data_IF_539552455106
#
_entry.id   IF_539552455106
#
_cell.length_a   1.000
_cell.length_b   1.000
_cell.length_c   1.000
_cell.angle_alpha   90.00
_cell.angle_beta   90.00
_cell.angle_gamma   90.00
#
_symmetry.space_group_name_H-M   'P 1'
#
loop_
_entity.id
_entity.type
_entity.pdbx_description
1 polymer ?
#
# COMPACT_ATOMS: atom_id res chain seq x y z
N UNK A 1 -17.63 -34.47 18.12
CA UNK A 1 -17.36 -32.77 18.31
C UNK A 1 -15.84 -32.49 19.36
N UNK A 2 -14.42 -32.75 18.40
CA UNK A 2 -13.41 -32.32 19.27
C UNK A 2 -12.19 -32.21 18.66
N UNK A 3 -12.11 -31.17 17.64
CA UNK A 3 -10.65 -30.85 16.95
C UNK A 3 -10.65 -29.34 16.41
N UNK A 4 -11.63 -28.68 17.25
CA UNK A 4 -11.27 -26.92 17.09
C UNK A 4 -9.97 -26.92 17.99
N UNK A 5 -10.18 -27.08 19.49
CA UNK A 5 -9.43 -26.31 20.32
C UNK A 5 -7.68 -26.73 20.14
N UNK A 6 -7.70 -27.52 19.15
CA UNK A 6 -5.89 -27.94 18.64
C UNK A 6 -5.57 -26.82 17.91
N UNK A 7 -5.99 -26.79 17.21
CA UNK A 7 -5.01 -25.41 16.36
C UNK A 7 -4.92 -23.68 16.91
N UNK A 8 -5.74 -23.82 17.69
CA UNK A 8 -5.64 -22.31 18.65
C UNK A 8 -4.54 -22.85 19.59
N UNK A 9 -4.32 -23.94 20.51
CA UNK A 9 -3.23 -24.51 21.21
C UNK A 9 -1.80 -24.44 20.50
N UNK A 10 -1.93 -25.21 19.75
CA UNK A 10 -0.59 -24.78 18.92
C UNK A 10 0.05 -23.79 18.59
N UNK A 11 -0.19 -22.61 18.06
CA UNK A 11 -0.28 -21.37 17.45
C UNK A 11 0.42 -20.56 19.24
N UNK A 12 -0.18 -20.44 20.29
CA UNK A 12 -0.31 -20.18 21.64
C UNK A 12 1.38 -19.38 21.83
N UNK A 13 2.12 -20.53 21.93
CA UNK A 13 3.54 -19.48 22.06
C UNK A 13 4.23 -19.14 21.41
N UNK A 14 4.40 -18.98 19.89
CA UNK A 14 4.56 -17.78 18.64
C UNK A 14 4.00 -16.28 18.83
N UNK A 15 3.14 -16.60 18.22
CA UNK A 15 1.86 -15.50 18.53
C UNK A 15 2.23 -14.41 19.91
N UNK A 16 2.43 -15.32 21.51
CA UNK A 16 2.32 -14.60 22.74
C UNK A 16 3.73 -13.81 22.43
N UNK A 17 4.71 -14.57 22.04
CA UNK A 17 6.55 -14.27 22.28
C UNK A 17 6.19 -13.49 21.32
N UNK A 18 6.06 -12.96 19.90
CA UNK A 18 6.23 -11.59 19.19
C UNK A 18 5.22 -10.24 19.48
N UNK A 19 4.21 -10.81 19.92
CA UNK A 19 3.18 -9.73 20.79
C UNK A 19 4.07 -8.93 22.16
N UNK A 20 4.45 -10.01 22.88
CA UNK A 20 5.44 -9.26 24.39
C UNK A 20 6.32 -8.18 23.79
N UNK A 21 6.94 -8.54 22.67
CA UNK A 21 7.90 -7.58 22.21
C UNK A 21 7.69 -6.18 21.99
N UNK A 22 6.20 -6.34 21.51
CA UNK A 22 5.54 -5.03 21.29
C UNK A 22 4.58 -4.35 22.03
N UNK A 23 3.43 -5.24 22.58
CA UNK A 23 2.77 -4.92 23.79
C UNK A 23 3.67 -3.70 25.15
N UNK A 24 4.47 -3.07 24.76
CA UNK A 24 4.35 -1.83 26.11
C UNK A 24 2.98 -1.19 26.30
N UNK A 25 3.26 -0.43 27.58
CA UNK A 25 1.89 0.31 27.92
C UNK A 25 1.32 1.18 27.00
N UNK A 26 -0.37 0.74 26.70
CA UNK A 26 -1.34 1.36 26.13
C UNK A 26 -0.69 3.04 25.92
N UNK A 27 -0.54 3.60 24.43
CA UNK A 27 -1.22 4.70 24.18
C UNK A 27 -1.39 4.77 23.32
N UNK A 28 -3.20 5.08 23.01
CA UNK A 28 -3.90 4.95 22.09
C UNK A 28 -3.48 6.52 21.52
N UNK A 29 -2.64 6.63 21.06
CA UNK A 29 -2.00 7.76 20.11
C UNK A 29 -1.43 7.15 18.76
N UNK A 30 -1.63 7.61 17.74
CA UNK A 30 -0.92 7.45 16.84
C UNK A 30 0.27 8.27 16.83
N UNK A 31 1.59 7.27 16.80
CA UNK A 31 3.28 8.13 16.81
C UNK A 31 2.59 9.22 16.44
N UNK A 32 3.46 10.18 16.23
CA UNK A 32 3.09 12.06 15.87
C UNK A 32 4.29 11.56 14.44
N UNK A 33 3.43 11.15 13.41
CA UNK A 33 4.03 11.05 11.92
C UNK A 33 4.09 12.32 11.59
N UNK A 34 5.69 12.94 11.34
CA UNK A 34 5.92 13.94 10.85
C UNK A 34 4.65 14.13 9.51
N UNK A 35 4.00 15.09 9.48
CA UNK A 35 2.70 15.49 8.92
C UNK A 35 3.24 15.68 7.58
N UNK A 36 4.52 15.55 7.11
CA UNK A 36 5.34 15.75 5.35
C UNK A 36 5.52 14.40 5.18
N UNK A 37 5.21 13.50 5.66
CA UNK A 37 5.31 12.33 4.92
C UNK A 37 3.98 11.23 4.76
N UNK A 38 2.64 11.75 5.21
CA UNK A 38 1.69 11.65 4.81
C UNK A 38 0.87 12.58 3.50
N UNK A 39 0.11 11.74 2.77
CA UNK A 39 -0.28 12.61 1.76
C UNK A 39 -1.79 12.34 1.07
N UNK A 40 -3.00 13.23 1.10
CA UNK A 40 -3.87 12.73 0.02
C UNK A 40 -4.27 13.24 -0.87
N UNK A 41 -4.73 12.28 -2.43
CA UNK A 41 -4.96 12.94 -3.36
C UNK A 41 -5.27 14.06 -3.69
N UNK A 42 -5.05 14.73 -4.26
CA UNK A 42 -5.94 16.48 -4.49
C UNK A 42 -5.50 16.64 -6.04
N UNK A 43 -6.85 17.34 -6.44
CA UNK A 43 -6.52 17.61 -8.05
C UNK A 43 -5.10 18.28 -8.06
N UNK A 44 -4.97 19.52 -7.55
CA UNK A 44 -3.32 20.47 -7.63
C UNK A 44 -2.30 19.07 -7.88
N UNK A 45 -1.79 18.22 -6.74
CA UNK A 45 -1.38 17.11 -6.58
C UNK A 45 -1.15 16.45 -7.97
N UNK A 46 -2.45 16.02 -8.67
CA UNK A 46 -2.68 15.32 -9.55
C UNK A 46 -1.67 16.15 -11.15
N UNK A 47 -2.30 17.59 -11.46
CA UNK A 47 -1.75 18.16 -12.32
C UNK A 47 -0.46 18.57 -12.32
N UNK A 48 0.71 18.71 -10.62
CA UNK A 48 1.68 18.93 -10.39
C UNK A 48 2.48 17.75 -11.14
N UNK A 49 2.26 16.11 -10.37
CA UNK A 49 2.50 14.90 -10.88
C UNK A 49 2.68 14.60 -12.24
N UNK A 50 1.48 14.94 -13.25
CA UNK A 50 1.80 15.27 -14.83
C UNK A 50 2.43 15.82 -15.09
N UNK A 51 2.31 16.96 -14.67
CA UNK A 51 3.54 18.38 -14.74
C UNK A 51 4.84 17.78 -14.99
N UNK A 52 5.67 16.90 -13.95
CA UNK A 52 6.72 16.06 -13.10
C UNK A 52 6.96 15.59 -14.14
N UNK A 53 6.19 14.50 -14.61
CA UNK A 53 6.17 13.51 -15.31
C UNK A 53 6.56 13.78 -16.79
N UNK A 54 5.68 14.77 -17.40
CA UNK A 54 5.83 15.20 -19.10
C UNK A 54 7.05 16.37 -18.88
N UNK A 55 7.58 16.55 -17.91
CA UNK A 55 9.29 17.38 -17.80
C UNK A 55 9.92 15.84 -18.12
N UNK A 56 10.23 14.76 -17.12
CA UNK A 56 10.65 13.74 -17.35
C UNK A 56 10.61 13.07 -18.53
N UNK A 57 9.98 13.03 -19.48
CA UNK A 57 9.86 12.48 -20.88
C UNK A 57 10.46 13.73 -22.06
N UNK A 58 10.90 14.54 -21.40
CA UNK A 58 11.58 15.65 -23.00
C UNK A 58 12.59 15.02 -22.87
N UNK A 59 13.58 15.04 -23.99
CA UNK A 59 14.65 14.77 -24.21
C UNK A 59 15.77 15.40 -23.37
N UNK A 60 15.40 17.32 -23.55
CA UNK A 60 16.37 18.24 -22.59
C UNK A 60 15.55 18.15 -20.86
N UNK A 61 14.92 17.37 -21.24
CA UNK A 61 13.96 17.46 -19.42
C UNK A 61 15.63 16.83 -18.63
N UNK A 62 15.18 17.05 -17.28
CA UNK A 62 15.56 16.32 -16.02
C UNK A 62 15.93 15.05 -15.89
N UNK A 63 16.81 14.46 -15.21
CA UNK A 63 17.13 12.92 -15.51
C UNK A 63 16.45 11.88 -14.42
N UNK A 64 15.92 12.92 -12.96
CA UNK A 64 14.82 12.92 -12.07
C UNK A 64 13.74 13.85 -11.70
N UNK A 65 12.89 12.93 -11.01
CA UNK A 65 11.82 14.17 -10.62
C UNK A 65 11.70 13.87 -8.98
N UNK A 66 11.29 14.69 -8.09
CA UNK A 66 10.92 14.09 -6.88
C UNK A 66 9.37 14.64 -6.50
N UNK A 67 8.99 13.42 -6.24
CA UNK A 67 6.84 13.44 -5.89
C UNK A 67 7.04 13.82 -4.34
N UNK A 68 6.19 14.61 -3.85
CA UNK A 68 6.07 14.59 -2.63
C UNK A 68 4.74 13.65 -1.98
N UNK A 69 4.38 13.15 -0.71
CA UNK A 69 3.18 12.45 -0.43
C UNK A 69 1.75 12.24 -0.80
N UNK A 70 1.55 14.04 -1.34
CA UNK A 70 0.10 14.58 -1.89
C UNK A 70 0.31 13.51 -3.44
N UNK A 71 1.35 14.18 -4.17
CA UNK A 71 1.59 13.83 -5.72
C UNK A 71 1.43 11.93 -6.14
N UNK A 72 2.18 11.54 -4.99
CA UNK A 72 2.37 9.57 -5.18
C UNK A 72 0.76 9.27 -4.63
N UNK A 73 0.21 9.99 -3.90
CA UNK A 73 -0.72 9.75 -3.65
C UNK A 73 -2.11 9.69 -4.67
N UNK A 74 -1.92 11.55 -5.15
CA UNK A 74 -2.50 11.51 -6.65
C UNK A 74 -2.50 10.37 -7.54
N UNK A 75 -1.04 10.11 -7.90
CA UNK A 75 -0.59 8.73 -8.51
C UNK A 75 -1.12 7.72 -8.65
N UNK A 76 -1.02 7.26 -7.58
CA UNK A 76 -1.77 5.70 -6.77
C UNK A 76 -3.26 5.96 -7.45
N UNK A 77 -3.86 6.73 -6.76
CA UNK A 77 -5.71 7.34 -6.95
C UNK A 77 -5.78 7.11 -8.35
N UNK A 78 -5.11 7.84 -9.21
CA UNK A 78 -5.32 8.12 -10.56
C UNK A 78 -5.08 6.41 -11.32
N UNK A 79 -4.11 5.71 -11.01
CA UNK A 79 -3.73 4.58 -11.30
C UNK A 79 -4.59 3.36 -11.29
N UNK A 80 -5.25 3.44 -10.41
CA UNK A 80 -5.87 2.00 -9.33
C UNK A 80 -7.28 1.95 -10.42
N UNK A 81 -7.85 1.47 -10.83
CA UNK A 81 -9.07 0.82 -11.30
C UNK A 81 -9.97 1.07 -10.65
N UNK A 82 -11.47 1.57 -11.73
CA UNK A 82 -12.54 1.96 -10.88
C UNK A 82 -12.74 0.89 -9.99
N UNK A 83 -12.83 -0.01 -10.27
CA UNK A 83 -13.39 -1.46 -9.07
C UNK A 83 -12.90 -1.10 -7.90
N UNK A 84 -11.13 -0.99 -7.86
CA UNK A 84 -10.79 -0.94 -6.68
C UNK A 84 -10.86 0.63 -5.99
N UNK A 85 -11.34 1.72 -6.96
CA UNK A 85 -12.00 2.94 -6.10
C UNK A 85 -13.08 2.86 -5.51
N UNK A 86 -14.17 1.72 -6.07
CA UNK A 86 -14.95 1.82 -5.47
C UNK A 86 -15.30 1.31 -4.03
N UNK A 87 -13.99 0.18 -3.64
CA UNK A 87 -13.43 -0.18 -2.37
C UNK A 87 -13.25 0.84 -1.43
N UNK A 88 -12.84 1.70 -2.14
CA UNK A 88 -11.83 2.61 -0.99
C UNK A 88 -12.45 3.80 -1.00
N UNK A 89 -12.75 4.44 0.19
CA UNK A 89 -13.69 5.90 0.29
C UNK A 89 -12.36 6.82 0.58
N UNK A 90 -11.58 6.37 1.33
CA UNK A 90 -10.67 7.56 1.51
C UNK A 90 -9.01 7.12 1.26
N UNK A 91 -7.95 7.43 0.57
CA UNK A 91 -6.64 7.29 0.29
C UNK A 91 -6.04 8.33 0.68
N UNK A 92 -4.72 7.76 1.80
CA UNK A 92 -3.94 8.67 2.20
C UNK A 92 -2.74 7.33 2.40
N UNK A 93 -1.44 7.81 1.51
CA UNK A 93 0.00 7.59 1.50
C UNK A 93 0.81 8.22 2.41
N UNK A 94 1.50 7.43 3.41
CA UNK A 94 2.52 7.67 4.08
C UNK A 94 3.70 6.85 3.31
N UNK A 95 4.71 7.34 3.61
CA UNK A 95 6.03 6.87 2.70
C UNK A 95 7.17 6.90 3.76
N UNK A 96 7.50 5.48 3.56
CA UNK A 96 8.53 4.55 4.55
C UNK A 96 9.73 4.60 3.50
N UNK A 97 11.22 4.24 4.27
CA UNK A 97 11.96 4.44 3.65
C UNK A 97 11.95 2.85 2.49
N UNK A 98 12.01 3.43 1.73
CA UNK A 98 11.91 2.09 0.45
C UNK A 98 11.03 1.10 0.36
N UNK A 99 9.54 1.41 0.98
CA UNK A 99 8.61 1.30 1.21
C UNK A 99 7.25 2.38 0.96
N UNK A 100 6.19 2.28 1.14
CA UNK A 100 4.86 3.14 0.72
C UNK A 100 3.34 2.51 1.59
N UNK A 101 3.43 3.06 2.06
CA UNK A 101 1.91 2.41 2.95
C UNK A 101 0.76 2.87 2.61
N UNK A 102 0.11 2.42 2.29
CA UNK A 102 -1.45 3.20 1.72
C UNK A 102 -2.62 2.77 2.92
N UNK A 103 -3.08 3.87 3.42
CA UNK A 103 -4.23 3.85 4.49
C UNK A 103 -5.82 4.60 3.63
N UNK A 104 -6.46 3.46 4.18
CA UNK A 104 -7.75 3.30 3.43
C UNK A 104 -8.83 2.84 3.99
N UNK A 105 -9.96 3.42 3.88
CA UNK A 105 -11.20 2.99 4.29
C UNK A 105 -11.96 1.54 3.80
N UNK A 106 -11.81 0.87 3.77
CA UNK A 106 -12.47 -0.06 2.46
C UNK A 106 -13.83 -0.74 3.60
N UNK A 107 -14.80 -1.37 2.34
CA UNK A 107 -15.86 -2.21 2.12
C UNK A 107 -15.58 -3.48 2.82
N UNK A 108 -15.88 -3.93 3.67
CA UNK A 108 -15.67 -5.33 4.39
C UNK A 108 -16.33 -6.23 3.68
N UNK A 109 -17.36 -5.91 2.94
CA UNK A 109 -18.12 -6.77 1.97
C UNK A 109 -16.98 -7.53 0.31
N UNK A 110 -15.90 -6.28 0.59
CA UNK A 110 -15.08 -7.26 -0.57
C UNK A 110 -13.77 -7.92 -0.19
N UNK A 111 -13.81 -8.08 1.33
CA UNK A 111 -13.44 -8.96 1.96
C UNK A 111 -13.57 -10.26 2.05
N UNK A 112 -13.12 -11.42 1.24
CA UNK A 112 -13.56 -12.88 1.52
C UNK A 112 -13.83 -13.20 2.66
N UNK A 113 -15.43 -14.00 3.23
CA UNK A 113 -15.12 -14.49 4.53
C UNK A 113 -14.02 -15.25 5.62
N UNK A 114 -13.69 -15.99 4.19
CA UNK A 114 -13.05 -17.35 4.63
C UNK A 114 -11.80 -16.31 5.25
N UNK A 115 -11.55 -15.26 4.76
CA UNK A 115 -10.22 -14.61 5.17
C UNK A 115 -10.56 -13.79 6.40
N UNK A 116 -11.66 -13.42 6.54
CA UNK A 116 -11.59 -12.98 7.88
C UNK A 116 -11.77 -13.45 9.10
N UNK A 117 -12.24 -15.24 8.72
CA UNK A 117 -12.30 -15.96 9.66
C UNK A 117 -13.94 -15.05 10.94
N UNK A 118 -13.04 -15.47 12.06
CA UNK A 118 -14.51 -14.94 13.57
C UNK A 118 -14.26 -13.70 13.79
N UNK A 119 -13.40 -12.65 12.96
CA UNK A 119 -13.49 -10.97 13.12
C UNK A 119 -14.69 -10.84 12.09
N UNK A 120 -15.12 -11.49 11.26
CA UNK A 120 -16.01 -10.99 10.51
C UNK A 120 -17.45 -10.76 11.00
N UNK A 121 -17.75 -10.99 11.69
CA UNK A 121 -18.48 -10.72 12.73
C UNK A 121 -18.82 -9.23 13.44
N UNK A 122 -17.25 -9.08 13.82
CA UNK A 122 -16.78 -7.91 14.27
C UNK A 122 -16.32 -6.38 13.91
N UNK A 123 -16.45 -6.85 12.22
CA UNK A 123 -16.45 -5.52 11.53
C UNK A 123 -18.10 -5.00 11.20
N UNK A 124 -17.33 -3.92 10.71
CA UNK A 124 -18.39 -2.43 10.52
C UNK A 124 -18.06 -2.99 8.60
N UNK A 125 -19.56 -2.20 8.25
CA UNK A 125 -19.24 -2.20 6.74
C UNK A 125 -17.91 -1.90 6.01
N UNK A 126 -17.43 -0.23 6.81
CA UNK A 126 -16.40 0.58 6.48
C UNK A 126 -15.11 0.47 7.31
N UNK A 127 -14.17 -0.21 7.29
CA UNK A 127 -12.90 -0.23 8.32
C UNK A 127 -11.86 0.18 7.56
N UNK A 128 -11.09 0.71 8.95
CA UNK A 128 -9.91 1.37 8.02
C UNK A 128 -8.59 -0.15 7.69
N UNK A 129 -8.19 -0.09 6.95
CA UNK A 129 -6.89 -0.93 6.35
C UNK A 129 -5.74 -0.15 6.15
N UNK A 130 -4.60 -0.78 6.20
CA UNK A 130 -3.25 -0.70 6.11
C UNK A 130 -2.86 -1.13 4.96
N UNK A 131 -1.98 -1.00 3.90
CA UNK A 131 -1.43 -2.08 3.32
C UNK A 131 -0.14 -1.56 2.66
N UNK A 132 1.22 -1.63 3.20
CA UNK A 132 2.12 -1.25 3.13
C UNK A 132 3.43 -2.39 1.91
N UNK A 133 4.29 -1.77 1.42
CA UNK A 133 5.56 -2.88 1.17
C UNK A 133 6.18 -2.09 -0.39
N UNK A 134 7.04 -2.58 -0.65
CA UNK A 134 7.98 -2.16 -1.46
C UNK A 134 7.35 -1.65 -2.85
N UNK A 135 7.79 -0.34 -3.64
CA UNK A 135 7.62 -0.64 -4.74
C UNK A 135 8.84 -0.19 -5.44
N UNK A 136 8.70 -1.22 -7.11
CA UNK A 136 9.70 -1.09 -7.92
C UNK A 136 9.13 -0.65 -9.38
N UNK A 137 10.04 0.06 -10.24
CA UNK A 137 9.51 -0.31 -11.71
C UNK A 137 9.89 -1.42 -12.31
N UNK A 138 8.80 -2.31 -12.91
CA UNK A 138 8.94 -3.64 -13.62
C UNK A 138 9.50 -3.51 -14.87
N UNK A 139 9.12 -2.77 -15.51
CA UNK A 139 9.27 -2.41 -16.77
C UNK A 139 8.11 -1.30 -17.41
N UNK A 140 9.11 -0.56 -18.21
CA UNK A 140 8.13 0.55 -18.60
C UNK A 140 6.76 0.43 -18.96
N UNK A 141 6.27 1.92 -17.97
CA UNK A 141 4.89 1.96 -18.17
C UNK A 141 3.91 1.33 -16.82
N UNK A 142 4.51 -0.08 -16.40
CA UNK A 142 4.39 -0.44 -15.05
C UNK A 142 5.22 -0.89 -14.13
N UNK A 143 4.63 -0.23 -12.78
CA UNK A 143 5.36 -0.53 -11.54
C UNK A 143 4.65 -1.88 -10.99
N UNK A 144 5.15 -2.32 -9.96
CA UNK A 144 5.02 -3.08 -8.92
C UNK A 144 5.12 -2.77 -7.56
N UNK A 145 3.89 -2.73 -6.97
CA UNK A 145 3.71 -2.83 -5.23
C UNK A 145 3.43 -4.29 -4.99
N UNK A 146 4.50 -4.79 -4.35
CA UNK A 146 4.60 -5.88 -3.26
C UNK A 146 4.04 -5.58 -1.95
N UNK A 147 2.46 -5.63 -1.95
CA UNK A 147 2.38 -6.05 -0.51
C UNK A 147 3.02 -6.56 0.33
N UNK A 148 3.47 -6.92 1.44
CA UNK A 148 4.14 -7.30 2.44
C UNK A 148 3.59 -7.34 4.14
N UNK A 149 2.67 -6.21 4.19
CA UNK A 149 2.12 -5.88 5.29
C UNK A 149 0.93 -5.42 5.28
N UNK A 150 -0.29 -6.09 5.50
CA UNK A 150 -1.77 -5.69 5.43
C UNK A 150 -2.36 -5.57 7.44
N UNK A 151 -2.72 -4.43 7.40
CA UNK A 151 -3.80 -4.26 8.82
C UNK A 151 -5.13 -4.18 8.90
N UNK A 152 -5.71 -4.42 9.19
CA UNK A 152 -7.50 -4.14 9.53
C UNK A 152 -7.68 -3.81 11.18
N UNK A 153 -8.18 -2.51 10.86
CA UNK A 153 -8.17 -1.89 12.44
C UNK A 153 -6.92 -1.99 13.25
N UNK A 154 -5.89 -1.74 12.77
CA UNK A 154 -4.76 -2.29 13.51
C UNK A 154 -4.15 -3.92 13.90
N UNK A 155 -5.09 -4.41 13.61
CA UNK A 155 -4.99 -5.68 13.31
C UNK A 155 -4.34 -6.65 12.26
N UNK A 156 -2.79 -6.86 12.51
CA UNK A 156 -1.88 -7.52 11.08
C UNK A 156 -2.38 -8.48 10.94
N UNK A 157 -2.24 -9.05 9.06
CA UNK A 157 -2.65 -9.99 8.63
C UNK A 157 -1.66 -11.04 8.67
N UNK A 158 -1.91 -12.17 8.86
CA UNK A 158 -0.68 -13.37 7.94
C UNK A 158 -0.30 -13.59 6.87
N UNK A 159 0.99 -13.43 6.81
CA UNK A 159 1.87 -13.18 5.46
C UNK A 159 0.88 -14.09 4.41
N UNK A 160 0.95 -15.23 4.79
CA UNK A 160 0.14 -16.24 3.83
C UNK A 160 -1.10 -15.46 3.37
N UNK A 161 -1.88 -14.93 3.94
CA UNK A 161 -3.40 -14.27 3.91
C UNK A 161 -2.91 -13.13 2.98
N UNK A 162 -2.51 -12.43 3.33
CA UNK A 162 -1.74 -11.08 2.39
C UNK A 162 -2.04 -11.43 1.10
N UNK A 163 -1.17 -12.25 0.52
CA UNK A 163 -1.19 -12.97 -0.68
C UNK A 163 -2.66 -12.68 -1.17
N UNK A 164 -2.95 -14.00 -0.94
CA UNK A 164 -4.61 -13.89 -0.95
C UNK A 164 -5.74 -12.88 -0.93
N UNK A 165 -5.31 -11.94 -0.02
CA UNK A 165 -6.36 -10.51 -0.36
C UNK A 165 -5.71 -9.51 -1.53
N UNK A 166 -4.51 -9.59 -1.45
CA UNK A 166 -3.87 -8.71 -2.69
C UNK A 166 -4.52 -8.98 -3.92
N UNK A 167 -4.13 -10.59 -4.24
CA UNK A 167 -4.72 -11.29 -5.49
C UNK A 167 -6.21 -10.79 -5.75
N UNK A 168 -7.26 -11.27 -4.70
CA UNK A 168 -8.70 -10.82 -4.78
C UNK A 168 -8.94 -9.11 -5.21
N UNK A 169 -8.15 -8.28 -3.88
CA UNK A 169 -9.18 -6.81 -3.58
C UNK A 169 -8.07 -6.05 -4.96
N UNK A 170 -7.05 -6.11 -5.10
CA UNK A 170 -6.00 -5.50 -5.64
C UNK A 170 -5.55 -5.81 -7.27
N UNK A 171 -5.97 -7.06 -7.38
CA UNK A 171 -5.54 -7.87 -8.93
C UNK A 171 -4.29 -8.01 -8.64
N UNK A 172 -3.66 -8.54 -7.52
CA UNK A 172 -2.31 -9.04 -7.53
C UNK A 172 -1.75 -10.22 -8.43
N UNK A 173 -0.65 -10.42 -8.94
CA UNK A 173 -0.30 -11.55 -9.44
C UNK A 173 -0.07 -12.53 -8.69
N UNK A 174 0.51 -13.71 -8.95
CA UNK A 174 0.83 -14.91 -8.47
C UNK A 174 1.92 -14.67 -7.05
N UNK A 175 2.70 -13.58 -7.48
CA UNK A 175 3.58 -13.11 -6.21
C UNK A 175 3.15 -12.43 -5.25
N UNK A 176 2.13 -11.70 -5.35
CA UNK A 176 0.78 -10.93 -4.25
C UNK A 176 1.39 -10.02 -4.35
N UNK A 177 1.73 -9.50 -5.65
CA UNK A 177 2.23 -8.09 -6.45
C UNK A 177 1.18 -7.04 -7.21
N UNK A 178 1.16 -6.02 -6.66
CA UNK A 178 -0.22 -5.00 -7.51
C UNK A 178 0.52 -4.48 -8.80
N UNK A 179 0.40 -4.54 -9.77
CA UNK A 179 0.47 -4.01 -11.20
C UNK A 179 0.10 -2.21 -10.69
N UNK A 180 1.15 -1.69 -10.82
CA UNK A 180 0.56 -0.15 -10.84
C UNK A 180 0.93 0.14 -12.23
N UNK A 181 0.10 1.16 -12.75
CA UNK A 181 0.17 1.60 -14.40
C UNK A 181 0.89 3.30 -13.68
N UNK A 182 2.06 3.14 -14.46
CA UNK A 182 2.67 4.47 -14.12
C UNK A 182 3.41 4.75 -15.72
N UNK A 183 4.19 5.96 -16.01
CA UNK A 183 4.30 6.67 -17.14
C UNK A 183 5.93 5.75 -17.79
N UNK A 184 5.63 5.48 -18.95
CA UNK A 184 6.64 4.89 -19.68
C UNK A 184 8.06 5.75 -19.73
N UNK A 185 8.18 6.82 -19.06
CA UNK A 185 9.17 7.39 -18.92
C UNK A 185 10.11 7.23 -17.51
N UNK A 186 9.49 6.18 -16.80
CA UNK A 186 10.16 6.47 -15.50
C UNK A 186 10.89 4.56 -15.82
N UNK A 187 12.00 4.84 -15.26
CA UNK A 187 13.34 3.30 -15.61
C UNK A 187 13.17 2.64 -13.50
N UNK A 188 13.33 4.12 -13.01
CA UNK A 188 13.84 3.37 -11.54
C UNK A 188 12.36 4.28 -10.54
N UNK A 189 12.73 3.96 -9.28
CA UNK A 189 11.95 4.20 -8.21
C UNK A 189 12.79 4.16 -7.18
N UNK A 190 12.93 5.65 -6.14
CA UNK A 190 13.10 4.90 -4.57
C UNK A 190 12.26 6.04 -3.53
N UNK A 191 12.66 5.16 -3.08
CA UNK A 191 11.08 5.76 -1.77
C UNK A 191 12.03 6.66 -0.83
N UNK A 192 11.68 7.42 -0.01
CA UNK A 192 11.94 8.07 1.46
C UNK A 192 11.05 8.72 1.76
N UNK A 193 11.50 9.08 3.28
CA UNK A 193 9.92 9.24 4.36
C UNK A 193 9.64 10.85 3.90
N UNK A 194 9.82 11.39 2.99
CA UNK A 194 9.91 13.13 2.59
C UNK A 194 9.65 13.28 0.98
N UNK A 195 9.48 11.81 0.39
CA UNK A 195 9.43 12.06 -0.90
C UNK A 195 10.01 10.62 -2.03
N UNK A 196 9.29 10.52 -2.86
CA UNK A 196 9.53 9.85 -3.79
C UNK A 196 10.16 10.60 -5.41
N UNK A 197 11.55 9.66 -5.50
CA UNK A 197 11.84 10.06 -6.75
C UNK A 197 12.06 8.96 -8.01
N UNK A 198 11.19 9.40 -9.12
CA UNK A 198 11.69 9.13 -10.20
C UNK A 198 12.31 9.14 -11.10
N UNK A 199 12.87 8.32 -11.38
CA UNK A 199 14.58 8.17 -12.62
C UNK A 199 14.35 8.06 -14.20
N UNK A 200 14.45 8.96 -15.17
CA UNK A 200 14.22 9.23 -16.44
C UNK A 200 14.77 7.80 -17.01
N UNK A 201 13.85 6.82 -17.81
CA UNK A 201 14.33 6.14 -18.69
C UNK A 201 15.28 6.20 -19.89
N UNK A 202 16.50 6.33 -20.03
CA UNK A 202 17.65 6.55 -20.96
C UNK A 202 16.54 5.85 -22.06
N UNK A 203 16.74 6.13 -23.05
CA UNK A 203 16.64 5.72 -24.45
C UNK A 203 17.27 4.74 -24.85
N UNK A 204 17.57 3.52 -25.40
CA UNK A 204 18.26 3.00 -25.95
C UNK A 204 18.16 3.71 -27.32
N UNK A 205 19.72 3.85 -28.12
CA UNK A 205 19.32 3.73 -29.08
C UNK A 205 19.67 2.51 -30.20
#
# INVERSE_FOLDING_TARGET
MLGAGLVAWWFREPILRTASRWLGPRRTALPPVTDTAVGAPTPRSLASSQTKAERLKQPSGPDSVVLSPNEVAALIGSGLDWSVRKTFDSLRVELLEGALAVHCRLDTRAIPPDALGPLGLMLNPMEPLRLAGPVAIERPGIARWRVEELSLRGVPFPAPMIRQLAQRMAGADSTGAVPLRVSPAFADVRVHPTGVVLYKAKRSR
#
